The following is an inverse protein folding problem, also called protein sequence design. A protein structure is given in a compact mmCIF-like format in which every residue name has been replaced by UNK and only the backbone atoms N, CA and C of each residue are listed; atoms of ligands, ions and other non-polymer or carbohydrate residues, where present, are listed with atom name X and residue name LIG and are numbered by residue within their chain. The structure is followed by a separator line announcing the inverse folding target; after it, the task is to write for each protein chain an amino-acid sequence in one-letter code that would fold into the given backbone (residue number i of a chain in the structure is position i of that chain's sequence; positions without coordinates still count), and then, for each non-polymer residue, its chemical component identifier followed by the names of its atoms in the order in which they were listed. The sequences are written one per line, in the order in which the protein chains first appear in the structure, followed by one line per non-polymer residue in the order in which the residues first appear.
data_IF_910888194885
#
_entry.id   IF_910888194885
#
_cell.length_a   1.000
_cell.length_b   1.000
_cell.length_c   1.000
_cell.angle_alpha   90.00
_cell.angle_beta   90.00
_cell.angle_gamma   90.00
#
_symmetry.space_group_name_H-M   'P 1'
#
loop_
_entity.id
_entity.type
_entity.pdbx_description
1 polymer ?
#
# COMPACT_ATOMS: atom_id res chain seq x y z
N UNK A 1 16.34 36.81 31.82
CA UNK A 1 14.77 36.19 32.40
C UNK A 1 14.01 36.02 31.00
N UNK A 2 13.61 37.38 30.60
CA UNK A 2 13.35 37.49 29.17
C UNK A 2 14.03 36.76 27.61
N UNK A 3 15.67 36.43 27.96
CA UNK A 3 16.05 36.04 26.89
C UNK A 3 15.88 34.74 26.79
N UNK A 4 15.73 33.51 27.90
CA UNK A 4 15.49 32.63 27.94
C UNK A 4 14.23 31.96 27.28
N UNK A 5 13.16 33.01 27.98
CA UNK A 5 12.00 32.39 27.43
C UNK A 5 11.39 33.02 25.76
N UNK A 6 12.41 34.04 25.25
CA UNK A 6 12.45 34.55 24.04
C UNK A 6 13.25 32.59 23.02
N UNK A 7 14.14 32.79 23.70
CA UNK A 7 15.12 31.63 23.02
C UNK A 7 14.34 30.02 22.91
N UNK A 8 13.24 29.97 24.20
CA UNK A 8 12.43 28.92 24.35
C UNK A 8 11.24 29.15 23.52
N UNK A 9 10.62 30.17 23.23
CA UNK A 9 9.61 30.84 22.39
C UNK A 9 9.86 30.41 20.89
N UNK A 10 11.07 30.81 20.33
CA UNK A 10 11.80 30.84 18.97
C UNK A 10 12.38 29.41 18.42
N UNK A 11 12.57 28.30 19.48
CA UNK A 11 12.91 27.01 19.36
C UNK A 11 11.45 26.10 18.81
N UNK A 12 10.45 26.32 19.85
CA UNK A 12 9.41 26.20 19.68
C UNK A 12 8.50 26.45 18.78
N UNK A 13 8.47 27.33 18.32
CA UNK A 13 8.40 28.09 17.02
C UNK A 13 8.65 27.21 15.52
N UNK A 14 10.03 27.11 15.66
CA UNK A 14 11.06 26.52 14.74
C UNK A 14 10.84 25.19 14.57
N UNK A 15 10.07 24.45 16.07
CA UNK A 15 10.03 22.99 15.76
C UNK A 15 8.68 22.46 15.28
N UNK A 16 7.58 23.29 15.48
CA UNK A 16 6.14 23.34 15.47
C UNK A 16 5.99 23.52 13.99
N UNK A 17 7.03 24.41 13.52
CA UNK A 17 7.18 24.46 11.87
C UNK A 17 7.76 23.47 11.09
N UNK A 18 8.21 23.11 11.66
CA UNK A 18 9.11 21.34 11.22
C UNK A 18 8.31 20.16 11.25
N UNK A 19 7.29 20.53 12.30
CA UNK A 19 6.42 19.35 12.32
C UNK A 19 5.37 19.84 11.37
N UNK A 20 4.52 21.14 11.30
CA UNK A 20 3.64 21.59 10.24
C UNK A 20 4.35 21.39 8.83
N UNK A 21 5.72 21.49 8.57
CA UNK A 21 6.11 20.66 7.26
C UNK A 21 6.14 19.64 6.60
N UNK A 22 6.43 18.83 7.77
CA UNK A 22 5.88 17.04 7.76
C UNK A 22 4.67 16.71 7.97
N UNK A 23 3.90 17.68 8.31
CA UNK A 23 2.76 17.39 8.45
C UNK A 23 1.48 17.40 7.12
N UNK A 24 2.22 18.84 6.32
CA UNK A 24 1.56 19.31 5.12
C UNK A 24 1.82 18.75 4.05
N UNK A 25 3.27 17.57 4.00
CA UNK A 25 3.71 17.06 2.74
C UNK A 25 3.03 15.65 3.16
N UNK A 26 1.19 15.81 2.79
CA UNK A 26 1.00 14.44 2.76
C UNK A 26 1.54 13.47 1.80
N UNK A 27 1.59 12.88 1.97
CA UNK A 27 2.73 11.29 1.44
C UNK A 27 1.75 11.63 -0.20
N UNK A 28 2.02 12.03 -1.43
CA UNK A 28 1.11 12.20 -2.69
C UNK A 28 1.54 10.46 -3.00
N UNK A 29 -0.11 10.13 -3.84
CA UNK A 29 -0.73 8.91 -3.79
C UNK A 29 0.50 7.82 -4.04
N UNK A 30 1.59 8.56 -5.23
CA UNK A 30 2.69 7.75 -5.63
C UNK A 30 3.67 7.26 -4.79
N UNK A 31 4.05 7.83 -3.60
CA UNK A 31 5.12 8.22 -2.56
C UNK A 31 4.22 6.90 -1.56
N UNK A 32 2.47 7.06 -1.45
CA UNK A 32 1.65 6.41 -0.68
C UNK A 32 1.76 5.02 -1.19
N UNK A 33 1.66 4.56 -2.82
CA UNK A 33 1.83 3.52 -3.63
C UNK A 33 2.92 2.97 -3.17
N UNK A 34 4.18 3.31 -3.12
CA UNK A 34 5.36 2.61 -2.90
C UNK A 34 5.71 2.76 -1.80
N UNK A 35 5.20 3.63 -0.79
CA UNK A 35 5.11 3.38 0.56
C UNK A 35 4.70 1.85 1.43
N UNK A 36 3.80 1.10 0.42
CA UNK A 36 2.90 -0.55 0.72
C UNK A 36 3.80 -1.32 -0.11
N UNK A 37 4.95 -1.30 -0.39
CA UNK A 37 6.33 -1.93 -0.90
C UNK A 37 7.17 -1.77 0.07
N UNK A 38 7.44 -0.98 1.47
CA UNK A 38 8.37 -0.78 2.01
C UNK A 38 7.60 -1.26 3.33
N UNK A 39 8.79 -1.20 4.82
CA UNK A 39 8.20 -1.73 5.90
C UNK A 39 8.09 -3.35 5.96
N UNK A 40 7.51 -3.71 7.53
CA UNK A 40 7.70 -5.12 8.13
C UNK A 40 6.49 -5.47 7.09
N UNK A 41 5.73 -5.27 6.68
CA UNK A 41 4.31 -6.15 5.90
C UNK A 41 5.17 -5.91 4.19
N UNK A 42 5.69 -5.03 3.63
CA UNK A 42 5.88 -4.92 2.42
C UNK A 42 6.32 -5.97 1.55
N UNK A 43 7.52 -6.91 2.08
CA UNK A 43 7.83 -7.95 1.67
C UNK A 43 6.18 -9.07 1.21
N UNK A 44 4.92 -8.44 1.98
CA UNK A 44 3.91 -9.79 1.80
C UNK A 44 3.23 -8.77 0.62
N UNK A 45 3.30 -7.62 0.74
CA UNK A 45 3.11 -6.87 -0.54
C UNK A 45 3.96 -7.47 -1.94
N UNK A 46 5.03 -6.98 -2.23
CA UNK A 46 5.91 -7.35 -3.07
C UNK A 46 5.34 -8.58 -3.47
N UNK A 47 4.83 -9.91 -2.80
CA UNK A 47 4.64 -11.29 -2.70
C UNK A 47 3.46 -10.99 -3.50
N UNK A 48 2.03 -10.51 -3.01
CA UNK A 48 0.81 -10.47 -3.71
C UNK A 48 1.11 -9.38 -5.41
N UNK A 49 1.56 -8.75 -5.58
CA UNK A 49 2.20 -8.25 -6.61
C UNK A 49 2.79 -8.90 -7.61
N UNK A 50 4.01 -9.70 -7.03
CA UNK A 50 4.40 -10.64 -8.26
C UNK A 50 3.60 -11.74 -8.35
N UNK A 51 2.58 -12.41 -7.35
CA UNK A 51 1.37 -13.25 -7.87
C UNK A 51 0.52 -12.82 -9.07
N UNK A 52 -0.11 -11.35 -8.55
CA UNK A 52 -1.03 -10.59 -9.57
C UNK A 52 -0.09 -10.82 -11.12
N UNK A 53 1.22 -10.61 -10.97
CA UNK A 53 1.78 -10.16 -12.43
C UNK A 53 1.79 -11.79 -12.90
N UNK A 54 1.76 -13.26 -12.33
CA UNK A 54 2.49 -14.42 -12.61
C UNK A 54 0.79 -14.83 -13.12
N UNK A 55 -0.53 -14.38 -12.33
CA UNK A 55 -1.57 -14.69 -13.28
C UNK A 55 -1.88 -14.06 -14.23
N UNK A 56 -1.44 -12.63 -14.23
CA UNK A 56 -1.85 -12.24 -15.79
C UNK A 56 -0.55 -12.71 -16.52
N UNK A 57 0.07 -12.37 -16.52
CA UNK A 57 1.00 -13.11 -17.79
C UNK A 57 0.41 -14.88 -18.35
N UNK A 58 -0.37 -15.54 -17.39
CA UNK A 58 -0.53 -16.72 -16.88
C UNK A 58 -2.09 -16.74 -18.15
N UNK A 59 -2.67 -15.46 -18.00
CA UNK A 59 -4.03 -15.49 -18.61
C UNK A 59 -3.58 -14.89 -20.08
N UNK A 60 -2.70 -13.41 -20.61
CA UNK A 60 -2.69 -14.01 -21.60
C UNK A 60 -2.29 -14.81 -22.26
N UNK A 61 -1.38 -15.85 -21.93
CA UNK A 61 -0.84 -16.91 -22.62
C UNK A 61 -1.59 -17.77 -23.11
N UNK A 62 -2.81 -17.74 -22.13
CA UNK A 62 -3.68 -18.65 -22.36
C UNK A 62 -4.87 -18.36 -22.89
N UNK A 63 -4.95 -16.92 -23.12
CA UNK A 63 -5.97 -16.45 -23.67
C UNK A 63 -5.37 -16.49 -25.26
N UNK A 64 -3.98 -16.55 -25.75
CA UNK A 64 -3.75 -16.52 -27.21
C UNK A 64 -3.32 -18.23 -27.57
N UNK A 65 -3.19 -19.21 -26.76
CA UNK A 65 -3.69 -20.55 -27.02
C UNK A 65 -5.06 -20.77 -27.11
N UNK A 66 -6.24 -19.77 -26.63
CA UNK A 66 -7.07 -19.96 -27.12
C UNK A 66 -8.09 -19.15 -28.13
N UNK A 67 -7.35 -18.36 -28.87
CA UNK A 67 -7.40 -17.54 -30.02
C UNK A 67 -6.70 -18.62 -31.21
N UNK A 68 -6.05 -19.29 -30.35
CA UNK A 68 -5.31 -20.48 -31.73
C UNK A 68 -5.54 -21.80 -32.08
N UNK A 69 -6.48 -21.76 -31.17
CA UNK A 69 -7.11 -23.59 -30.73
C UNK A 69 -8.19 -23.39 -32.08
N UNK A 70 -7.93 -24.73 -33.18
CA UNK A 70 -8.79 -24.82 -33.90
C UNK A 70 -10.16 -25.54 -33.96
N UNK A 71 -10.16 -25.98 -32.51
CA UNK A 71 -10.91 -27.42 -31.80
C UNK A 71 -11.73 -26.69 -31.09
N UNK A 72 -13.21 -26.57 -30.81
CA UNK A 72 -14.04 -25.79 -29.83
C UNK A 72 -13.40 -26.22 -28.32
N UNK A 73 -12.84 -28.14 -28.51
CA UNK A 73 -12.96 -28.45 -27.31
C UNK A 73 -11.22 -28.49 -25.97
N UNK A 74 -10.35 -27.86 -27.40
CA UNK A 74 -9.13 -27.50 -27.19
C UNK A 74 -9.22 -25.96 -26.68
N UNK A 75 -9.87 -24.94 -27.82
CA UNK A 75 -10.63 -23.76 -27.01
C UNK A 75 -11.07 -23.79 -25.37
N UNK A 76 -11.70 -24.54 -25.05
CA UNK A 76 -12.83 -24.58 -23.64
C UNK A 76 -11.47 -25.07 -22.56
N UNK A 77 -10.13 -25.85 -23.25
CA UNK A 77 -9.35 -26.57 -22.59
C UNK A 77 -8.20 -25.03 -21.60
N UNK A 78 -8.11 -24.32 -22.76
CA UNK A 78 -7.56 -23.37 -22.51
C UNK A 78 -7.86 -21.80 -22.09
N UNK A 79 -9.55 -21.94 -22.15
CA UNK A 79 -10.35 -20.58 -22.08
C UNK A 79 -10.86 -21.01 -20.37
N UNK A 80 -11.17 -22.09 -19.86
CA UNK A 80 -11.45 -21.93 -18.45
C UNK A 80 -10.62 -21.63 -17.55
N UNK A 81 -9.11 -21.95 -17.50
CA UNK A 81 -8.16 -21.44 -16.66
C UNK A 81 -7.89 -19.99 -17.48
N UNK A 82 -7.66 -19.79 -18.44
CA UNK A 82 -7.39 -17.96 -18.54
C UNK A 82 -8.84 -17.23 -17.73
N UNK A 83 -10.19 -17.76 -17.86
CA UNK A 83 -10.93 -17.34 -17.20
C UNK A 83 -11.00 -16.82 -15.86
N UNK A 84 -10.36 -18.44 -15.05
CA UNK A 84 -10.40 -18.17 -12.68
C UNK A 84 -8.83 -17.43 -12.97
N UNK A 85 -7.95 -17.50 -13.98
CA UNK A 85 -6.83 -16.51 -13.72
C UNK A 85 -7.00 -15.42 -13.64
N UNK A 86 -8.15 -15.14 -14.47
CA UNK A 86 -8.35 -13.22 -14.55
C UNK A 86 -9.41 -12.93 -13.50
N UNK A 87 -10.21 -13.73 -13.01
CA UNK A 87 -10.76 -13.95 -11.89
C UNK A 87 -10.03 -13.32 -10.35
N UNK A 88 -9.26 -14.39 -10.92
CA UNK A 88 -8.61 -14.34 -9.49
C UNK A 88 -7.86 -13.18 -9.18
N UNK A 89 -6.89 -12.83 -10.74
CA UNK A 89 -6.22 -11.44 -10.36
C UNK A 89 -7.15 -10.09 -9.93
N UNK A 90 -8.41 -9.75 -10.08
CA UNK A 90 -9.25 -9.28 -10.17
C UNK A 90 -9.80 -9.39 -8.12
N UNK A 91 -9.56 -10.74 -7.67
CA UNK A 91 -10.03 -10.55 -6.23
C UNK A 91 -8.96 -10.24 -5.74
N UNK A 92 -7.48 -10.63 -6.09
CA UNK A 92 -6.18 -9.88 -5.44
C UNK A 92 -6.43 -8.69 -4.99
N UNK A 93 -6.88 -8.07 -6.14
CA UNK A 93 -6.96 -6.65 -6.19
C UNK A 93 -7.46 -5.60 -5.02
N UNK A 94 -8.37 -6.58 -4.64
CA UNK A 94 -9.38 -6.01 -3.52
C UNK A 94 -8.88 -6.76 -2.02
N UNK A 95 -7.52 -7.27 -2.06
CA UNK A 95 -7.19 -7.59 -0.62
C UNK A 95 -5.87 -6.11 -0.28
N UNK A 96 -5.56 -5.29 -1.74
CA UNK A 96 -4.95 -4.43 -1.12
C UNK A 96 -5.73 -3.22 -0.06
N UNK A 97 -6.85 -2.89 -0.25
CA UNK A 97 -7.34 -1.99 0.34
C UNK A 97 -7.67 -2.24 1.93
N UNK A 98 -8.46 -3.27 2.28
CA UNK A 98 -8.34 -3.47 3.72
C UNK A 98 -6.69 -3.69 4.54
N UNK A 99 -5.42 -3.81 3.72
CA UNK A 99 -4.55 -3.75 4.27
C UNK A 99 -3.39 -2.13 4.34
N UNK A 100 -4.35 -1.09 3.38
CA UNK A 100 -4.01 -0.02 3.52
C UNK A 100 -4.95 0.71 4.77
N UNK A 101 -6.25 0.24 5.16
CA UNK A 101 -7.10 0.77 6.39
C UNK A 101 -6.14 0.61 7.66
N UNK A 102 -5.89 -1.24 7.51
CA UNK A 102 -5.32 -1.27 9.13
C UNK A 102 -4.27 -0.77 8.98
N UNK A 103 -3.30 -0.41 8.31
CA UNK A 103 -1.89 -0.05 8.35
C UNK A 103 -1.97 1.88 9.34
N UNK A 104 -3.06 2.36 8.01
CA UNK A 104 -3.81 3.68 8.78
C UNK A 104 -3.69 3.45 10.25
N UNK A 105 -4.98 2.82 10.87
CA UNK A 105 -5.22 2.73 12.15
C UNK A 105 -4.14 2.54 13.24
N UNK A 106 -3.28 1.29 12.88
CA UNK A 106 -2.04 1.13 13.28
C UNK A 106 -1.35 2.20 13.78
N UNK A 107 -0.85 2.87 12.46
CA UNK A 107 -0.48 4.24 13.04
C UNK A 107 -0.73 5.66 14.00
N UNK A 108 -2.07 5.45 13.37
CA UNK A 108 -2.81 6.37 14.66
C UNK A 108 -2.99 6.12 15.92
N UNK A 109 -3.06 4.73 16.12
CA UNK A 109 -3.50 3.72 17.52
C UNK A 109 -1.61 4.27 18.64
N UNK A 110 -0.57 4.34 17.42
CA UNK A 110 0.57 4.66 17.99
C UNK A 110 0.71 6.07 18.18
N UNK A 111 0.37 6.48 17.45
CA UNK A 111 0.48 8.15 17.75
C UNK A 111 -0.44 8.29 18.94
N UNK A 112 -1.61 8.07 19.28
CA UNK A 112 -2.20 7.85 20.73
C UNK A 112 -1.75 7.76 21.75
N UNK A 113 -1.19 6.47 21.48
CA UNK A 113 -0.23 6.11 22.47
C UNK A 113 1.03 7.02 23.33
N UNK A 114 1.69 7.56 21.95
CA UNK A 114 2.36 8.39 22.28
C UNK A 114 2.00 9.68 22.86
N UNK A 115 0.64 10.14 22.60
CA UNK A 115 0.34 11.85 23.43
C UNK A 115 -0.30 11.08 24.47
N UNK A 116 -1.06 9.98 25.22
CA UNK A 116 -0.96 10.01 26.04
C UNK A 116 -0.19 9.47 26.94
N UNK A 117 1.51 9.18 26.58
CA UNK A 117 2.60 8.68 27.00
C UNK A 117 3.28 10.27 27.70
N UNK A 118 3.29 11.54 26.55
CA UNK A 118 3.58 12.34 26.73
C UNK A 118 2.75 13.09 27.74
N UNK A 119 1.47 13.34 28.04
CA UNK A 119 0.33 13.77 28.85
C UNK A 119 1.08 13.58 30.22
N UNK A 120 1.03 12.26 30.46
CA UNK A 120 1.60 11.89 31.95
C UNK A 120 2.85 12.32 32.45
N UNK A 121 3.58 12.28 31.47
CA UNK A 121 4.97 13.19 31.59
C UNK A 121 5.37 14.80 32.47
#
# INVERSE_FOLDING_TARGET
MRDIDALIGDALDQEERDLLARIGDEPGFVRQAFGLFGGPTGWANIVLAVAQLVMFVGGIWAAWHFFEAADPLTALRWGLPAATLLIMAMVTKMVFLPVMYTQQVMRELKRFEVLMASRKA
#
